data_IF_794267412231
#
_entry.id   IF_794267412231
#
_cell.length_a   1.000
_cell.length_b   1.000
_cell.length_c   1.000
_cell.angle_alpha   90.00
_cell.angle_beta   90.00
_cell.angle_gamma   90.00
#
_symmetry.space_group_name_H-M   'P 1'
#
loop_
_entity.id
_entity.type
_entity.pdbx_description
1 polymer ?
#
# COMPACT_ATOMS: atom_id res chain seq x y z
N UNK A 1 11.48 -18.66 18.07
CA UNK A 1 11.28 -20.02 17.10
C UNK A 1 10.64 -19.38 15.37
N UNK A 2 11.07 -20.01 14.34
CA UNK A 2 9.89 -19.34 12.76
C UNK A 2 9.25 -19.39 13.14
N UNK A 3 7.89 -19.91 13.68
CA UNK A 3 6.53 -20.31 13.50
C UNK A 3 6.04 -18.57 14.20
N UNK A 4 6.72 -18.59 15.32
CA UNK A 4 5.93 -17.15 16.04
C UNK A 4 6.05 -15.65 14.86
N UNK A 5 7.56 -16.04 14.24
CA UNK A 5 7.94 -14.67 13.37
C UNK A 5 6.79 -14.42 12.32
N UNK A 6 6.47 -16.17 11.44
CA UNK A 6 5.23 -16.31 10.82
C UNK A 6 3.92 -15.98 11.34
N UNK A 7 3.48 -16.04 12.30
CA UNK A 7 1.99 -15.59 12.77
C UNK A 7 2.45 -14.19 13.11
N UNK A 8 3.45 -13.47 13.57
CA UNK A 8 3.37 -12.27 13.95
C UNK A 8 2.91 -11.88 12.39
N UNK A 9 4.16 -11.79 11.13
CA UNK A 9 3.84 -11.14 10.15
C UNK A 9 2.71 -11.60 9.61
N UNK A 10 1.83 -12.87 9.42
CA UNK A 10 0.97 -13.11 9.29
C UNK A 10 -0.08 -11.85 9.75
N UNK A 11 -0.34 -11.90 11.42
CA UNK A 11 -1.26 -11.00 12.02
C UNK A 11 -0.77 -9.65 11.48
N UNK A 12 0.61 -8.92 11.09
CA UNK A 12 0.46 -7.67 10.35
C UNK A 12 -0.51 -7.76 9.59
N UNK A 13 0.04 -8.52 8.64
CA UNK A 13 -0.71 -8.62 7.10
C UNK A 13 -2.38 -8.29 7.16
N UNK A 14 -2.97 -9.15 7.88
CA UNK A 14 -4.52 -9.28 7.85
C UNK A 14 -5.24 -7.55 8.60
N UNK A 15 -4.27 -7.49 9.45
CA UNK A 15 -4.88 -5.93 10.59
C UNK A 15 -4.73 -5.06 9.45
N UNK A 16 -4.09 -5.05 8.43
CA UNK A 16 -3.34 -4.16 7.54
C UNK A 16 -4.41 -4.17 6.37
N UNK A 17 -4.81 -5.29 5.90
CA UNK A 17 -5.77 -5.78 4.41
C UNK A 17 -6.42 -5.02 4.10
N UNK A 18 -6.77 -4.33 4.86
CA UNK A 18 -8.16 -3.12 3.89
C UNK A 18 -6.87 -1.76 3.71
N UNK A 19 -6.07 -1.46 4.18
CA UNK A 19 -5.31 -0.76 3.42
C UNK A 19 -3.99 -1.20 2.17
N UNK A 20 -3.63 -2.53 2.42
CA UNK A 20 -2.80 -2.95 1.29
C UNK A 20 -4.08 -3.14 0.05
N UNK A 21 -5.23 -3.57 -0.05
CA UNK A 21 -5.67 -3.69 -0.70
C UNK A 21 -6.06 -1.72 -1.85
N UNK A 22 -6.24 -1.28 -0.50
CA UNK A 22 -6.44 0.23 -1.14
C UNK A 22 -4.85 0.72 -1.89
N UNK A 23 -3.86 0.44 -1.53
CA UNK A 23 -2.54 1.15 -2.18
C UNK A 23 -2.15 -0.17 -3.34
N UNK A 24 -2.76 -1.38 -3.84
CA UNK A 24 -2.39 -2.47 -4.67
C UNK A 24 -3.67 -1.11 -5.53
N UNK A 25 -4.94 -1.34 -5.71
CA UNK A 25 -5.78 -0.37 -6.42
C UNK A 25 -5.53 1.02 -6.71
N UNK A 26 -5.01 1.56 -5.81
CA UNK A 26 -4.16 3.06 -6.66
C UNK A 26 -3.37 3.07 -7.64
N UNK A 27 -2.72 2.10 -7.00
CA UNK A 27 -1.26 1.48 -7.86
C UNK A 27 -1.75 1.24 -9.34
N UNK A 28 -2.64 0.35 -9.48
CA UNK A 28 -2.90 -0.29 -10.30
C UNK A 28 -4.00 0.92 -11.70
N UNK A 29 -4.69 1.91 -10.57
CA UNK A 29 -5.45 3.04 -11.31
C UNK A 29 -4.60 4.00 -11.90
N UNK A 30 -3.53 4.37 -11.16
CA UNK A 30 -2.20 5.15 -11.69
C UNK A 30 -1.16 4.50 -12.77
N UNK A 31 -1.40 2.78 -12.79
CA UNK A 31 -0.48 2.52 -13.94
C UNK A 31 -1.62 2.44 -15.12
N UNK A 32 -2.83 1.99 -14.96
CA UNK A 32 -3.53 2.35 -15.96
C UNK A 32 -3.85 3.45 -16.65
N UNK A 33 -4.24 4.84 -15.87
CA UNK A 33 -3.96 6.27 -15.94
C UNK A 33 -2.39 6.95 -16.83
N UNK A 34 -1.55 6.31 -16.45
CA UNK A 34 -0.29 6.54 -16.98
C UNK A 34 -0.27 6.14 -18.58
N UNK A 35 -0.62 4.20 -18.74
CA UNK A 35 -1.03 3.90 -19.84
C UNK A 35 -1.51 4.47 -20.47
N UNK A 36 -3.05 5.56 -20.27
CA UNK A 36 -4.06 6.46 -21.71
C UNK A 36 -3.22 7.55 -21.32
N UNK A 37 -1.85 8.08 -21.18
CA UNK A 37 -1.40 9.52 -21.37
C UNK A 37 -2.49 10.62 -20.37
N UNK A 38 -3.00 9.94 -19.24
CA UNK A 38 -3.73 10.69 -18.34
C UNK A 38 -3.08 11.95 -18.58
N UNK A 39 -3.47 13.56 -17.93
CA UNK A 39 -2.54 14.43 -17.39
C UNK A 39 -2.39 14.05 -16.15
N UNK A 40 -1.06 15.15 -15.74
CA UNK A 40 -0.42 14.91 -14.45
C UNK A 40 -1.34 15.60 -12.91
N UNK A 41 -2.20 16.83 -13.58
CA UNK A 41 -2.66 16.86 -12.28
C UNK A 41 -4.06 15.42 -11.68
N UNK A 42 -4.73 14.55 -13.09
CA UNK A 42 -5.04 14.02 -12.64
C UNK A 42 -4.64 12.40 -12.00
N UNK A 43 -3.33 12.55 -12.27
CA UNK A 43 -2.30 11.29 -11.55
C UNK A 43 -2.35 11.46 -9.74
N UNK A 44 -2.06 13.20 -9.99
CA UNK A 44 -1.33 13.60 -8.59
C UNK A 44 -2.97 13.28 -7.93
N UNK A 45 -4.06 13.56 -7.76
CA UNK A 45 -4.94 13.26 -7.25
C UNK A 45 -5.90 11.55 -6.88
N UNK A 46 -5.11 10.57 -7.34
CA UNK A 46 -5.22 9.69 -7.27
C UNK A 46 -4.11 9.11 -6.39
N UNK A 47 -3.30 9.54 -6.22
CA UNK A 47 -1.91 9.48 -5.62
C UNK A 47 -2.14 10.46 -4.20
N UNK A 48 -3.34 11.25 -4.26
CA UNK A 48 -3.43 12.07 -2.58
C UNK A 48 -4.83 10.73 -1.71
N UNK A 49 -5.47 9.94 -2.87
CA UNK A 49 -6.00 8.79 -2.21
C UNK A 49 -5.35 8.19 -0.95
N UNK A 50 -4.39 7.96 -1.03
CA UNK A 50 -3.54 7.70 -0.13
C UNK A 50 -2.44 8.67 0.99
N UNK A 51 -3.65 8.88 2.05
CA UNK A 51 -3.26 9.63 2.85
C UNK A 51 -1.66 9.93 3.16
N UNK A 52 -1.15 10.90 3.91
CA UNK A 52 0.41 11.18 4.73
C UNK A 52 0.21 10.09 5.74
N UNK A 53 -0.66 9.65 6.31
CA UNK A 53 -0.60 8.98 7.82
C UNK A 53 -0.70 7.20 6.67
N UNK A 54 -1.47 7.11 6.39
CA UNK A 54 -1.32 5.97 5.46
C UNK A 54 -0.46 5.38 4.77
N UNK A 55 0.43 6.14 4.10
CA UNK A 55 1.44 6.00 3.50
C UNK A 55 2.66 5.26 4.73
N UNK A 56 3.14 6.34 6.01
CA UNK A 56 3.19 6.02 6.91
C UNK A 56 3.18 4.96 7.46
N UNK A 57 1.81 4.34 7.50
CA UNK A 57 1.90 3.55 8.17
C UNK A 57 2.07 1.84 7.01
N UNK A 58 1.85 2.14 5.94
CA UNK A 58 2.53 1.44 4.94
C UNK A 58 4.08 1.00 5.06
N UNK A 59 4.57 1.73 5.12
CA UNK A 59 5.63 1.98 5.28
C UNK A 59 6.67 1.31 6.40
N UNK A 60 5.76 1.37 7.65
CA UNK A 60 6.07 0.83 8.71
C UNK A 60 6.42 -0.65 8.99
N UNK A 61 4.80 -0.95 7.86
CA UNK A 61 4.20 -2.23 7.59
C UNK A 61 5.63 -3.05 7.20
N UNK A 62 6.13 -2.39 5.58
CA UNK A 62 7.03 -3.00 4.37
C UNK A 62 8.40 -3.42 5.85
N UNK A 63 8.72 -2.55 6.42
CA UNK A 63 9.63 -2.64 7.56
C UNK A 63 9.59 -4.09 8.52
N UNK A 64 8.25 -3.67 8.97
CA UNK A 64 8.16 -5.21 9.97
C UNK A 64 8.40 -6.35 9.13
N UNK A 65 7.29 -6.25 8.19
CA UNK A 65 7.60 -7.36 7.36
C UNK A 65 8.85 -8.07 6.62
N UNK A 66 9.91 -7.03 6.25
CA UNK A 66 11.41 -7.42 5.95
C UNK A 66 12.22 -7.57 7.00
N UNK A 67 11.58 -8.02 7.96
CA UNK A 67 12.63 -8.08 9.27
C UNK A 67 12.85 -9.60 9.27
#
# INVERSE_FOLDING_TARGET
>A
SVANLMERRQHEMQENKRLLDKSQRVEAILASMQATGAEQAQLHEVEEMITGPERQQLETLKRNVNK
#
